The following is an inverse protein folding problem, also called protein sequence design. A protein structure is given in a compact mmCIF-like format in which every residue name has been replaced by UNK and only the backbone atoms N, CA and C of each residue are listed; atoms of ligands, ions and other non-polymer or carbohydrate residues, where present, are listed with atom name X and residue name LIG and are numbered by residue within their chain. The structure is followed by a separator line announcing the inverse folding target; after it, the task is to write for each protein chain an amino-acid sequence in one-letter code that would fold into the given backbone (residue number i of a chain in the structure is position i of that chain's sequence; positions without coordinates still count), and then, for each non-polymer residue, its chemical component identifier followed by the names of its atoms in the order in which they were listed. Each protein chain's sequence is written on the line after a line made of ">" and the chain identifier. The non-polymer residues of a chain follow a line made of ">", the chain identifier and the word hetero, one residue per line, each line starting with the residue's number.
data_IF_733671046583
#
_entry.id   IF_733671046583
#
_cell.length_a   1.000
_cell.length_b   1.000
_cell.length_c   1.000
_cell.angle_alpha   90.00
_cell.angle_beta   90.00
_cell.angle_gamma   90.00
#
_symmetry.space_group_name_H-M   'P 1'
#
loop_
_entity.id
_entity.type
_entity.pdbx_description
1 polymer ?
#
# COMPACT_ATOMS: atom_id res chain seq x y z
N UNK A 1 5.63 4.07 -12.74
CA UNK A 1 4.85 5.06 -12.44
C UNK A 1 5.75 6.76 -12.72
N UNK A 2 5.37 8.03 -12.71
CA UNK A 2 5.97 8.89 -12.74
C UNK A 2 7.06 9.38 -13.72
N UNK A 3 8.06 10.35 -13.36
CA UNK A 3 9.33 10.82 -13.99
C UNK A 3 10.52 9.82 -13.34
N UNK A 4 10.60 8.86 -12.54
CA UNK A 4 11.65 8.00 -12.56
C UNK A 4 11.36 7.14 -13.06
N UNK A 5 10.48 6.65 -13.24
CA UNK A 5 10.01 5.78 -14.23
C UNK A 5 9.58 4.64 -13.16
N UNK A 6 9.58 4.24 -12.08
CA UNK A 6 9.74 3.18 -11.25
C UNK A 6 8.62 2.31 -11.24
N UNK A 7 9.15 0.96 -11.48
CA UNK A 7 8.27 -0.24 -11.56
C UNK A 7 6.98 -0.08 -10.78
N UNK A 8 5.93 -0.71 -11.26
CA UNK A 8 4.63 -1.14 -10.78
C UNK A 8 4.16 -2.79 -11.14
N UNK A 9 4.32 -3.89 -10.66
CA UNK A 9 3.74 -5.24 -11.40
C UNK A 9 2.40 -4.93 -10.74
N UNK A 10 1.53 -5.19 -11.82
CA UNK A 10 -0.01 -5.69 -11.16
C UNK A 10 -0.42 -6.69 -12.24
N UNK A 11 -0.90 -8.14 -11.33
CA UNK A 11 -0.91 -9.09 -11.53
C UNK A 11 -2.47 -9.18 -11.46
N UNK A 12 -3.69 -9.23 -12.35
CA UNK A 12 -4.82 -9.63 -12.24
C UNK A 12 -5.03 -11.61 -11.95
N UNK A 13 -5.92 -12.16 -11.39
CA UNK A 13 -5.99 -13.30 -11.37
C UNK A 13 -4.92 -13.75 -10.26
N UNK A 14 -4.60 -13.10 -8.77
CA UNK A 14 -3.35 -13.55 -8.57
C UNK A 14 -3.35 -14.85 -7.54
N UNK A 15 -4.52 -15.08 -7.02
CA UNK A 15 -4.80 -16.15 -6.31
C UNK A 15 -5.70 -17.00 -7.18
N UNK A 16 -5.43 -18.55 -6.85
CA UNK A 16 -6.41 -19.59 -7.61
C UNK A 16 -7.86 -19.29 -7.62
N UNK A 17 -7.65 -19.51 -5.88
CA UNK A 17 -9.23 -19.13 -5.16
C UNK A 17 -9.40 -18.00 -4.56
N UNK A 18 -10.02 -17.02 -4.85
CA UNK A 18 -9.89 -15.48 -3.72
C UNK A 18 -11.55 -15.75 -3.27
N UNK A 19 -12.29 -16.40 -3.42
CA UNK A 19 -13.22 -16.79 -3.01
C UNK A 19 -13.28 -17.58 -1.55
N UNK A 20 -12.31 -18.15 -1.75
CA UNK A 20 -11.67 -19.31 -0.73
C UNK A 20 -11.18 -18.20 0.38
N UNK A 21 -10.29 -17.19 -0.03
CA UNK A 21 -9.52 -16.66 0.56
C UNK A 21 -10.70 -15.12 1.25
N UNK A 22 -11.67 -14.96 0.86
CA UNK A 22 -12.75 -13.90 1.45
C UNK A 22 -13.86 -15.07 2.31
N UNK A 23 -13.62 -16.14 2.47
CA UNK A 23 -14.21 -16.55 3.21
C UNK A 23 -13.73 -17.33 4.61
N UNK A 24 -12.24 -17.19 4.64
CA UNK A 24 -11.43 -17.36 5.69
C UNK A 24 -10.54 -16.34 6.00
N UNK A 25 -10.87 -15.23 5.08
CA UNK A 25 -11.30 -13.83 5.96
C UNK A 25 -12.26 -13.30 6.69
N UNK A 26 -13.21 -13.74 6.12
CA UNK A 26 -14.66 -13.21 7.27
C UNK A 26 -14.65 -14.17 8.43
N UNK A 27 -13.69 -15.19 8.68
CA UNK A 27 -13.72 -15.95 9.71
C UNK A 27 -12.80 -15.71 10.86
N UNK A 28 -11.66 -15.00 10.77
CA UNK A 28 -10.39 -14.16 11.42
C UNK A 28 -10.72 -12.70 12.20
N UNK A 29 -10.38 -13.32 13.31
CA UNK A 29 -10.76 -12.21 14.28
C UNK A 29 -9.40 -10.71 14.08
N UNK A 30 -9.81 -9.66 13.68
CA UNK A 30 -8.99 -8.48 13.45
C UNK A 30 -8.80 -7.78 14.82
N UNK A 31 -7.70 -7.35 14.88
CA UNK A 31 -7.12 -6.17 15.47
C UNK A 31 -6.47 -5.08 15.04
N UNK A 32 -6.43 -3.92 15.89
CA UNK A 32 -5.95 -2.73 15.24
C UNK A 32 -4.39 -2.97 14.81
N UNK A 33 -3.96 -2.21 13.74
CA UNK A 33 -3.23 -2.79 12.98
C UNK A 33 -1.67 -2.07 13.29
N UNK A 34 -1.87 -1.04 14.35
CA UNK A 34 -0.49 -0.34 14.52
C UNK A 34 -0.85 1.33 14.44
N UNK A 35 0.30 1.91 14.28
CA UNK A 35 0.27 3.55 14.05
C UNK A 35 0.31 3.70 12.62
N UNK A 36 0.84 3.02 12.08
CA UNK A 36 1.19 2.76 10.24
C UNK A 36 -0.32 3.08 9.26
N UNK A 37 -0.61 1.95 9.56
CA UNK A 37 -2.20 1.32 9.02
C UNK A 37 -3.41 2.01 9.67
N UNK A 38 -4.09 2.55 8.51
CA UNK A 38 -5.78 3.16 9.01
C UNK A 38 -6.69 2.48 9.55
N UNK A 39 -6.49 1.11 10.21
CA UNK A 39 -7.39 0.48 10.75
C UNK A 39 -7.06 -1.04 11.34
N UNK A 40 -7.02 -2.14 10.85
CA UNK A 40 -7.45 -3.26 11.45
C UNK A 40 -6.88 -4.21 10.75
N UNK A 41 -6.05 -5.26 11.46
CA UNK A 41 -5.57 -6.94 10.20
C UNK A 41 -5.96 -8.29 10.93
N UNK A 42 -5.65 -8.78 10.46
CA UNK A 42 -5.90 -10.47 10.71
C UNK A 42 -4.65 -11.85 9.97
N UNK A 43 -4.77 -12.43 10.78
CA UNK A 43 -3.92 -13.45 10.15
C UNK A 43 -4.24 -14.58 8.60
N UNK A 44 -3.20 -14.49 7.66
CA UNK A 44 -3.66 -15.19 6.45
C UNK A 44 -3.55 -16.94 6.79
N UNK A 45 -3.89 -17.14 5.80
CA UNK A 45 -3.76 -18.81 5.75
C UNK A 45 -2.28 -19.51 5.87
N UNK A 46 -1.52 -20.09 6.31
CA UNK A 46 -0.55 -20.53 6.59
C UNK A 46 0.38 -20.25 5.65
N UNK A 47 -0.45 -21.43 4.16
CA UNK A 47 0.05 -21.43 2.55
C UNK A 47 0.03 -20.59 2.04
N UNK A 48 -0.63 -19.12 2.13
CA UNK A 48 -0.91 -18.43 1.07
C UNK A 48 0.80 -17.52 0.39
N UNK A 49 1.63 -17.62 1.43
CA UNK A 49 2.32 -17.17 0.46
C UNK A 49 3.35 -17.57 0.01
N UNK A 50 3.35 -19.01 0.47
CA UNK A 50 4.04 -20.18 -0.33
C UNK A 50 3.23 -20.61 -1.54
N UNK A 51 1.92 -20.60 -1.90
CA UNK A 51 1.22 -20.46 -3.14
C UNK A 51 1.74 -19.38 -4.03
N UNK A 52 1.71 -18.46 -3.33
CA UNK A 52 2.25 -17.12 -4.51
C UNK A 52 3.65 -16.94 -4.52
N UNK A 53 4.62 -17.33 -3.77
CA UNK A 53 5.98 -17.69 -3.80
C UNK A 53 6.51 -17.66 -5.70
N UNK A 54 6.37 -18.35 -5.99
CA UNK A 54 6.66 -18.85 -7.53
C UNK A 54 6.62 -17.41 -8.41
N UNK A 55 5.61 -17.22 -8.08
CA UNK A 55 4.63 -15.81 -9.61
C UNK A 55 5.59 -14.72 -8.51
N UNK A 56 5.66 -14.24 -7.41
CA UNK A 56 6.04 -13.17 -6.63
C UNK A 56 7.87 -13.30 -7.11
N UNK A 57 8.68 -14.36 -7.24
CA UNK A 57 10.27 -14.19 -7.51
C UNK A 57 10.17 -14.14 -8.43
N UNK A 58 9.64 -14.52 -9.72
CA UNK A 58 9.30 -14.35 -11.50
C UNK A 58 8.91 -13.13 -11.33
N UNK A 59 8.13 -12.34 -10.66
CA UNK A 59 8.01 -10.91 -11.13
C UNK A 59 9.37 -9.88 -10.23
N UNK A 60 9.90 -10.20 -9.14
CA UNK A 60 10.76 -9.77 -8.49
C UNK A 60 12.48 -9.82 -9.54
N UNK A 61 12.43 -10.91 -10.06
CA UNK A 61 13.49 -10.89 -10.86
C UNK A 61 13.56 -10.38 -11.90
N UNK A 62 12.09 -10.47 -12.93
CA UNK A 62 11.79 -10.12 -14.29
C UNK A 62 11.48 -8.36 -14.33
N UNK A 63 10.91 -8.09 -13.52
CA UNK A 63 10.37 -6.70 -12.89
C UNK A 63 11.36 -6.01 -12.39
N UNK A 64 11.89 -6.36 -11.13
CA UNK A 64 13.02 -5.82 -10.13
C UNK A 64 14.24 -6.00 -10.44
N UNK A 65 14.47 -7.14 -11.12
CA UNK A 65 15.95 -7.33 -11.16
C UNK A 65 16.53 -7.87 -9.84
N UNK A 66 15.86 -8.07 -9.04
CA UNK A 66 16.02 -9.01 -7.86
C UNK A 66 16.17 -10.13 -7.90
N UNK A 67 17.44 -10.51 -7.69
CA UNK A 67 17.84 -12.17 -7.47
C UNK A 67 17.95 -12.60 -6.55
N UNK A 68 18.26 -12.44 -5.62
CA UNK A 68 18.37 -12.48 -4.17
C UNK A 68 16.91 -13.57 -4.06
N UNK A 69 17.10 -14.05 -2.56
CA UNK A 69 15.89 -14.86 -2.18
C UNK A 69 15.18 -13.89 -1.14
N UNK A 70 13.93 -13.49 -1.52
CA UNK A 70 13.05 -12.64 -0.29
C UNK A 70 12.72 -13.11 -0.14
N UNK A 71 12.68 -12.56 1.73
CA UNK A 71 12.24 -13.04 3.28
C UNK A 71 11.03 -12.28 3.33
N UNK A 72 9.95 -13.06 3.78
CA UNK A 72 9.09 -12.41 4.17
C UNK A 72 9.06 -11.62 6.02
N UNK A 73 8.98 -10.37 5.30
CA UNK A 73 8.60 -9.93 7.05
C UNK A 73 7.83 -9.92 7.91
N UNK A 74 6.61 -9.32 6.85
CA UNK A 74 5.27 -9.67 7.34
C UNK A 74 4.33 -10.01 6.19
N UNK A 75 2.72 -10.48 6.62
CA UNK A 75 1.82 -10.29 5.61
C UNK A 75 0.68 -10.58 6.50
N UNK A 76 -0.54 -10.06 5.91
CA UNK A 76 -1.73 -9.70 6.82
C UNK A 76 -3.36 -9.32 6.21
N UNK A 77 -4.04 -10.08 6.44
CA UNK A 77 -5.45 -9.41 6.37
C UNK A 77 -5.15 -7.96 6.32
N UNK A 78 -5.78 -6.74 6.13
CA UNK A 78 -5.71 -5.48 6.25
C UNK A 78 -7.10 -4.93 6.05
N UNK A 79 -8.00 -4.38 6.62
CA UNK A 79 -9.08 -3.51 6.31
C UNK A 79 -9.04 -2.01 7.03
N UNK A 80 -8.75 -1.05 5.73
CA UNK A 80 -9.26 0.58 6.41
C UNK A 80 -10.02 0.70 7.19
N UNK A 81 -10.30 1.06 8.63
CA UNK A 81 -11.52 1.37 9.33
C UNK A 81 -11.57 2.93 9.61
N UNK A 82 -10.64 3.10 9.85
CA UNK A 82 -10.52 4.52 10.62
C UNK A 82 -11.29 5.51 9.96
N UNK A 83 -11.84 6.47 10.45
CA UNK A 83 -12.39 7.50 9.92
C UNK A 83 -11.40 8.56 9.96
N UNK A 84 -11.72 9.87 8.89
CA UNK A 84 -11.17 10.62 8.40
C UNK A 84 -10.36 11.55 9.81
N UNK A 85 -11.53 12.06 10.59
CA UNK A 85 -11.33 12.86 11.68
C UNK A 85 -10.47 12.01 12.29
N UNK A 86 -9.85 10.61 12.71
CA UNK A 86 -9.27 9.92 13.82
C UNK A 86 -7.95 9.82 13.61
N UNK A 87 -7.70 10.38 11.57
CA UNK A 87 -6.53 10.05 11.13
C UNK A 87 -5.36 10.68 11.55
N UNK A 88 -4.09 10.02 11.55
CA UNK A 88 -2.81 11.19 11.89
C UNK A 88 -2.70 11.67 11.12
N UNK A 89 -1.42 12.58 11.27
CA UNK A 89 -0.75 13.52 10.08
C UNK A 89 -0.27 12.19 9.03
N UNK A 90 0.49 11.53 9.43
CA UNK A 90 1.50 10.28 8.33
C UNK A 90 0.13 9.85 7.80
N UNK A 91 -1.12 9.14 8.25
CA UNK A 91 -2.24 8.56 7.56
C UNK A 91 -3.03 8.87 6.51
N UNK A 92 -2.52 10.45 6.49
CA UNK A 92 -3.55 11.34 5.60
C UNK A 92 -2.32 12.38 4.39
N UNK A 93 -1.23 11.34 3.98
CA UNK A 93 -0.06 12.01 3.64
C UNK A 93 -0.02 10.26 2.67
N UNK A 94 0.87 10.88 1.27
CA UNK A 94 1.89 9.60 0.62
C UNK A 94 3.20 9.55 1.65
N UNK A 95 2.90 8.11 1.51
CA UNK A 95 4.52 7.64 2.33
C UNK A 95 5.17 6.73 1.84
N UNK A 96 6.27 6.20 2.31
CA UNK A 96 7.05 4.92 1.98
C UNK A 96 7.07 4.15 3.12
N UNK A 97 6.99 3.26 2.31
CA UNK A 97 7.29 1.91 3.96
C UNK A 97 8.98 1.60 4.42
N UNK A 98 9.64 1.41 3.72
CA UNK A 98 10.98 1.48 4.04
C UNK A 98 11.77 2.41 2.98
N UNK A 99 12.79 2.80 3.61
CA UNK A 99 14.20 3.74 3.27
C UNK A 99 15.62 2.48 3.21
N UNK A 100 15.00 1.45 3.07
CA UNK A 100 16.64 -0.09 2.86
C UNK A 100 16.43 -0.13 1.79
N UNK A 101 17.45 -0.85 0.64
CA UNK A 101 17.49 -1.03 -0.38
C UNK A 101 16.75 -2.56 0.03
N UNK A 102 16.09 -3.09 -1.33
CA UNK A 102 15.67 -4.40 -1.30
C UNK A 102 14.56 -4.64 -0.50
N UNK A 103 13.76 -3.50 -0.13
CA UNK A 103 12.25 -3.45 -0.13
C UNK A 103 11.30 -3.35 -0.79
N UNK A 104 10.25 -4.43 -0.61
CA UNK A 104 9.29 -4.40 -1.37
C UNK A 104 7.60 -4.44 -0.34
N UNK A 105 7.16 -4.14 -1.37
CA UNK A 105 5.55 -4.06 -0.80
C UNK A 105 4.54 -4.73 -1.77
N UNK A 106 3.66 -5.40 -1.30
CA UNK A 106 2.24 -6.34 -1.76
C UNK A 106 1.15 -6.04 -1.15
N UNK A 107 -0.02 -5.27 -2.34
CA UNK A 107 -1.19 -5.22 -2.15
C UNK A 107 -2.28 -6.29 -3.22
N UNK A 108 -2.54 -6.99 -2.28
CA UNK A 108 -3.64 -7.88 -3.13
C UNK A 108 -5.09 -7.72 -2.78
N UNK A 109 -6.06 -7.09 -3.63
CA UNK A 109 -7.66 -6.70 -3.31
C UNK A 109 -8.53 -7.83 -3.20
N UNK A 110 -9.27 -7.74 -2.20
CA UNK A 110 -10.04 -8.97 -2.03
C UNK A 110 -11.59 -8.13 -1.70
N UNK A 111 -11.82 -7.32 -2.60
CA UNK A 111 -13.10 -6.21 -2.34
C UNK A 111 -14.18 -7.03 -3.44
N UNK A 112 -15.27 -7.50 -3.58
CA UNK A 112 -15.73 -7.73 -4.44
C UNK A 112 -16.45 -6.64 -5.03
N UNK A 113 -16.04 -6.18 -6.61
CA UNK A 113 -16.62 -4.72 -7.04
C UNK A 113 -15.96 -4.02 -7.29
N UNK A 114 -14.27 -4.03 -6.40
CA UNK A 114 -13.07 -3.75 -6.50
C UNK A 114 -13.71 -2.50 -5.70
N UNK A 115 -12.10 -1.62 -5.61
CA UNK A 115 -12.24 0.10 -4.70
C UNK A 115 -11.05 0.85 -5.44
N UNK A 116 -11.09 2.06 -4.96
CA UNK A 116 -10.12 2.83 -5.73
C UNK A 116 -8.28 2.42 -6.12
N UNK A 117 -8.44 1.77 -5.34
CA UNK A 117 -6.98 0.87 -5.27
C UNK A 117 -5.59 2.15 -4.69
N UNK A 118 -4.50 1.75 -5.45
CA UNK A 118 -3.71 2.67 -4.53
C UNK A 118 -2.97 3.56 -5.75
N UNK A 119 -2.81 4.60 -5.18
CA UNK A 119 -2.32 6.16 -6.09
C UNK A 119 -0.58 6.22 -5.82
N UNK A 120 0.20 6.27 -6.31
CA UNK A 120 1.77 6.81 -6.25
C UNK A 120 1.72 8.55 -6.57
N UNK A 121 2.72 9.15 -6.25
CA UNK A 121 3.14 10.44 -5.64
C UNK A 121 4.24 11.14 -6.19
N UNK A 122 4.43 12.55 -6.29
CA UNK A 122 5.78 12.96 -6.54
C UNK A 122 5.53 14.20 -5.64
N UNK A 123 6.59 14.61 -4.07
CA UNK A 123 6.66 15.28 -3.58
C UNK A 123 7.52 16.72 -4.64
N UNK A 124 6.53 17.70 -4.37
CA UNK A 124 6.55 18.89 -5.36
C UNK A 124 7.66 19.62 -5.16
N UNK A 125 8.01 20.12 -3.77
CA UNK A 125 9.01 21.40 -3.61
C UNK A 125 10.19 20.11 -3.53
N UNK A 126 10.40 18.79 -3.41
CA UNK A 126 11.77 18.09 -3.24
C UNK A 126 11.79 17.66 -5.25
N UNK A 127 11.27 17.09 -5.22
CA UNK A 127 10.93 16.32 -6.73
C UNK A 127 10.82 14.89 -6.39
N UNK A 128 10.73 14.08 -5.12
CA UNK A 128 11.05 13.07 -5.45
C UNK A 128 9.76 12.11 -5.34
N UNK A 129 9.97 11.09 -6.33
CA UNK A 129 8.67 9.87 -6.68
C UNK A 129 9.28 9.06 -5.39
N UNK A 130 10.64 8.88 -5.30
CA UNK A 130 10.97 7.78 -4.06
C UNK A 130 12.03 8.34 -3.13
N UNK A 131 12.18 7.80 -2.00
CA UNK A 131 12.57 8.52 -0.83
C UNK A 131 13.65 7.44 0.05
N UNK A 132 14.61 6.72 -0.31
CA UNK A 132 15.48 6.30 0.48
C UNK A 132 16.40 6.49 1.54
N UNK A 133 17.32 6.28 2.00
CA UNK A 133 18.66 6.37 3.21
C UNK A 133 19.25 7.72 2.62
N UNK A 134 19.69 7.83 1.56
CA UNK A 134 19.77 9.25 1.10
C UNK A 134 19.18 10.57 0.84
N UNK A 135 18.08 9.85 0.38
CA UNK A 135 16.84 11.36 0.13
C UNK A 135 15.78 11.79 1.15
N UNK A 136 15.77 10.23 2.47
CA UNK A 136 15.30 10.69 3.72
C UNK A 136 15.35 11.95 4.48
N UNK A 137 16.61 11.99 4.73
CA UNK A 137 16.84 13.77 6.09
C UNK A 137 15.94 14.61 4.81
N UNK A 138 16.60 15.21 3.22
CA UNK A 138 16.21 16.33 2.60
C UNK A 138 14.26 16.37 2.62
N UNK A 139 13.94 15.24 2.16
CA UNK A 139 12.42 14.80 2.44
C UNK A 139 12.06 15.28 3.59
N UNK A 140 12.13 14.93 4.26
CA UNK A 140 11.63 14.79 6.00
C UNK A 140 11.26 16.05 6.78
N UNK A 141 12.84 16.63 6.12
CA UNK A 141 13.02 18.06 7.01
C UNK A 141 11.89 19.28 5.94
N UNK A 142 11.87 18.71 4.40
CA UNK A 142 10.72 19.88 3.66
C UNK A 142 9.63 19.60 3.85
N UNK A 143 9.16 18.38 4.37
CA UNK A 143 7.73 18.01 4.28
C UNK A 143 7.42 18.47 6.14
N UNK A 144 7.77 18.33 7.02
CA UNK A 144 7.81 19.21 8.22
C UNK A 144 7.60 20.59 8.05
N UNK A 145 8.23 21.23 7.41
CA UNK A 145 8.36 22.62 7.05
C UNK A 145 6.88 22.95 6.67
N UNK A 146 6.49 22.20 5.78
CA UNK A 146 5.20 22.33 4.78
C UNK A 146 4.00 22.30 5.97
N UNK A 147 3.98 21.22 6.83
CA UNK A 147 3.00 20.54 7.26
C UNK A 147 2.45 21.83 9.05
N UNK A 148 4.51 22.11 9.51
CA UNK A 148 4.31 23.28 10.43
C UNK A 148 3.44 24.71 9.38
N UNK A 149 3.74 25.32 8.28
CA UNK A 149 3.11 26.42 7.85
C UNK A 149 1.79 26.48 7.27
N UNK A 150 1.02 25.23 7.34
CA UNK A 150 -0.04 24.95 6.85
C UNK A 150 -0.75 24.31 7.07
N UNK A 151 -2.51 24.06 7.64
CA UNK A 151 -3.26 22.98 7.90
C UNK A 151 -3.09 22.31 6.80
N UNK A 152 -3.37 20.68 7.03
CA UNK A 152 -3.84 19.96 6.18
C UNK A 152 -5.00 19.44 6.40
N UNK A 153 -6.17 18.77 5.10
CA UNK A 153 -7.48 18.41 5.55
C UNK A 153 -7.23 17.00 6.32
N UNK A 154 -8.26 17.04 7.06
CA UNK A 154 -8.86 16.21 7.77
C UNK A 154 -9.50 14.77 6.97
N UNK A 155 -8.98 14.76 5.77
CA UNK A 155 -9.29 13.25 4.79
C UNK A 155 -7.76 12.55 4.64
N UNK A 156 -8.07 11.38 3.99
CA UNK A 156 -7.06 10.61 2.68
C UNK A 156 -6.83 11.14 2.17
N UNK A 157 -5.72 11.12 1.35
CA UNK A 157 -5.26 11.94 0.53
C UNK A 157 -6.02 11.09 -1.36
N UNK A 158 -6.88 11.91 -1.52
CA UNK A 158 -7.66 11.27 -2.90
C UNK A 158 -6.71 11.53 -4.01
N UNK A 159 -6.13 12.92 -4.00
CA UNK A 159 -5.85 13.71 -5.83
C UNK A 159 -4.57 14.48 -5.45
N UNK A 160 -4.75 15.17 -6.45
CA UNK A 160 -3.15 16.18 -6.05
C UNK A 160 -3.48 16.91 -5.21
N UNK A 161 -2.35 17.63 -4.45
CA UNK A 161 -2.51 18.81 -3.32
C UNK A 161 -1.40 19.43 -3.50
N UNK A 162 -1.23 21.07 -2.86
CA UNK A 162 -0.18 21.77 -2.85
C UNK A 162 0.87 21.00 -2.74
N UNK A 163 1.41 20.24 -1.73
CA UNK A 163 2.27 19.44 -1.68
C UNK A 163 2.61 18.28 -2.30
N UNK A 164 1.62 17.28 -2.68
CA UNK A 164 1.94 15.97 -3.57
C UNK A 164 1.31 16.30 -4.99
N UNK A 165 1.80 15.57 -6.01
CA UNK A 165 1.24 15.23 -7.69
C UNK A 165 0.81 14.12 -7.28
N UNK A 166 -0.17 13.09 -7.91
CA UNK A 166 -0.53 12.18 -8.19
C UNK A 166 0.14 11.82 -9.73
N UNK A 167 1.09 11.08 -9.56
CA UNK A 167 2.01 10.30 -10.79
C UNK A 167 1.25 9.03 -11.58
N UNK A 168 0.54 8.80 -10.47
CA UNK A 168 0.16 7.27 -11.25
C UNK A 168 -0.80 6.79 -10.30
N UNK A 169 -1.97 5.89 -10.63
CA UNK A 169 -2.93 5.27 -10.10
C UNK A 169 -3.32 3.84 -10.85
N UNK A 170 -3.73 3.05 -9.78
CA UNK A 170 -4.09 1.44 -10.04
C UNK A 170 -5.67 1.03 -9.23
N UNK A 171 -6.11 1.04 -10.17
CA UNK A 171 -7.81 0.51 -9.52
C UNK A 171 -7.56 -1.03 -8.97
N UNK A 172 -8.50 -1.11 -7.57
CA UNK A 172 -8.57 -2.00 -6.80
C UNK A 172 -9.45 -3.15 -7.69
N UNK A 173 -9.08 -3.67 -8.51
CA UNK A 173 -10.13 -4.96 -8.94
C UNK A 173 -9.89 -6.16 -7.99
N UNK A 174 -10.94 -6.80 -8.14
CA UNK A 174 -11.37 -8.03 -7.17
C UNK A 174 -10.09 -9.25 -7.67
N UNK A 175 -9.01 -9.76 -6.21
CA UNK A 175 -7.98 -10.75 -7.10
C UNK A 175 -6.77 -9.76 -7.75
N UNK A 176 -6.92 -8.67 -7.93
CA UNK A 176 -5.82 -7.82 -8.30
C UNK A 176 -4.66 -7.93 -7.17
N UNK A 177 -3.25 -8.03 -7.54
CA UNK A 177 -2.08 -7.96 -6.87
C UNK A 177 -1.19 -6.58 -7.03
N UNK A 178 -1.12 -5.63 -6.32
CA UNK A 178 0.54 -5.01 -7.01
C UNK A 178 1.64 -5.15 -6.10
N UNK A 179 2.81 -5.24 -6.89
CA UNK A 179 3.83 -5.06 -6.03
C UNK A 179 4.55 -4.06 -6.57
N UNK A 180 5.44 -3.27 -5.47
CA UNK A 180 6.08 -2.44 -5.88
C UNK A 180 7.37 -2.20 -5.00
N UNK A 181 8.66 -1.16 -5.01
CA UNK A 181 9.39 -1.40 -4.17
C UNK A 181 8.80 -0.06 -3.04
N UNK A 182 9.56 -0.37 -2.01
CA UNK A 182 8.71 -0.01 -0.94
C UNK A 182 8.88 1.63 -0.26
N UNK A 183 10.19 1.41 -1.32
CA UNK A 183 10.58 3.29 -1.60
C UNK A 183 10.05 4.51 -2.02
N UNK A 184 8.62 3.62 -2.66
CA UNK A 184 8.15 5.04 -3.54
C UNK A 184 6.85 5.19 -3.00
N UNK A 185 6.76 6.67 -2.87
CA UNK A 185 5.86 7.50 -2.47
C UNK A 185 4.49 7.18 -3.03
N UNK A 186 3.27 6.44 -2.28
CA UNK A 186 2.29 6.19 -1.99
C UNK A 186 1.10 6.14 -0.90
N UNK A 187 0.05 6.28 -1.73
CA UNK A 187 -1.08 6.15 -0.35
C UNK A 187 -1.87 5.11 -1.24
N UNK A 188 -2.77 3.92 -0.50
CA UNK A 188 -4.06 3.46 -0.82
C UNK A 188 -5.36 5.11 -1.02
N UNK A 189 -6.05 4.95 -2.30
CA UNK A 189 -6.60 5.36 -2.96
C UNK A 189 -8.31 4.98 -2.01
N UNK A 190 -8.35 5.84 -1.44
CA UNK A 190 -9.59 5.46 -0.77
C UNK A 190 -10.65 6.86 -0.77
N UNK A 191 -11.56 7.09 -1.20
CA UNK A 191 -12.50 7.82 -1.74
C UNK A 191 -13.20 8.71 -0.41
N UNK A 192 -13.57 9.74 -0.28
CA UNK A 192 -14.76 10.39 0.74
C UNK A 192 -15.56 9.32 1.11
N UNK A 193 -16.03 8.78 0.12
CA UNK A 193 -17.68 7.89 0.06
C UNK A 193 -17.45 6.81 -0.08
N UNK A 194 -15.86 6.40 0.19
CA UNK A 194 -15.66 4.52 0.74
C UNK A 194 -16.16 3.86 1.57
N UNK A 195 -16.87 3.13 1.63
CA UNK A 195 -17.29 1.99 2.43
C UNK A 195 -16.15 1.71 3.52
N UNK A 196 -16.36 2.31 4.61
CA UNK A 196 -15.62 1.95 6.02
C UNK A 196 -16.46 0.91 6.63
N UNK A 197 -16.03 -0.35 6.74
CA UNK A 197 -16.70 -1.10 7.29
C UNK A 197 -15.72 -2.51 7.69
N UNK A 198 -15.73 -2.92 8.90
CA UNK A 198 -14.80 -3.69 9.67
C UNK A 198 -15.03 -5.27 9.30
N UNK A 199 -15.95 -5.16 8.68
CA UNK A 199 -16.37 -6.65 7.85
C UNK A 199 -15.73 -6.91 6.64
N UNK A 200 -15.07 -8.04 6.55
CA UNK A 200 -14.09 -8.27 5.27
C UNK A 200 -15.09 -8.39 4.52
N UNK A 201 -16.50 -8.93 3.96
CA UNK A 201 -16.58 -8.95 3.05
C UNK A 201 -17.09 -7.89 2.38
N UNK A 202 -17.57 -6.77 3.33
CA UNK A 202 -18.20 -5.35 2.86
C UNK A 202 -16.94 -4.22 3.16
N UNK A 203 -15.55 -4.39 3.74
CA UNK A 203 -14.71 -3.26 3.54
C UNK A 203 -14.00 -3.49 2.92
N UNK A 204 -12.67 -2.70 2.82
CA UNK A 204 -11.74 -2.44 2.09
C UNK A 204 -10.95 -3.55 2.17
N UNK A 205 -11.42 -4.87 2.18
CA UNK A 205 -10.72 -5.92 2.30
C UNK A 205 -8.97 -5.85 1.20
N UNK A 206 -7.83 -6.12 2.20
CA UNK A 206 -6.81 -6.35 1.09
C UNK A 206 -5.97 -7.21 1.83
N UNK A 207 -4.84 -8.44 1.51
CA UNK A 207 -3.47 -8.50 1.76
C UNK A 207 -2.54 -7.68 1.50
N UNK A 208 -1.77 -6.91 2.78
CA UNK A 208 -0.57 -6.58 2.73
C UNK A 208 0.43 -7.13 2.91
N UNK A 209 1.52 -7.15 2.19
CA UNK A 209 2.91 -7.90 2.41
C UNK A 209 3.93 -6.92 2.31
N UNK A 210 4.87 -7.12 3.03
CA UNK A 210 6.18 -6.72 2.72
C UNK A 210 7.34 -7.75 2.94
N UNK A 211 8.36 -7.49 1.89
CA UNK A 211 9.71 -8.39 1.62
C UNK A 211 10.89 -7.59 1.56
N UNK A 212 11.89 -8.33 1.96
CA UNK A 212 13.11 -8.08 2.05
C UNK A 212 14.00 -8.88 1.30
N UNK A 213 14.74 -8.97 0.27
CA UNK A 213 15.88 -9.29 -0.68
C UNK A 213 17.40 -8.58 -0.52
#
# INVERSE_FOLDING_TARGET
>A
MGNEREPVAIIDDFAADPDALLAFAAMQQYAPAGRHYPGIKASLPDDYLRRQSPLIATILRDVFGVTAVASVLEARFSIVTTPPISLSIAQRLPHVDALEPGRLALIHYLVPGGTDGTAFYRHRATGFETVNAIRGPAYFAALRHEIESAPLPDAYIAADTPLFERTGHVDGAYNRALLYRSRVLHSGAIAPDAIRSSDPTKGRLTVTGFFAA
#
